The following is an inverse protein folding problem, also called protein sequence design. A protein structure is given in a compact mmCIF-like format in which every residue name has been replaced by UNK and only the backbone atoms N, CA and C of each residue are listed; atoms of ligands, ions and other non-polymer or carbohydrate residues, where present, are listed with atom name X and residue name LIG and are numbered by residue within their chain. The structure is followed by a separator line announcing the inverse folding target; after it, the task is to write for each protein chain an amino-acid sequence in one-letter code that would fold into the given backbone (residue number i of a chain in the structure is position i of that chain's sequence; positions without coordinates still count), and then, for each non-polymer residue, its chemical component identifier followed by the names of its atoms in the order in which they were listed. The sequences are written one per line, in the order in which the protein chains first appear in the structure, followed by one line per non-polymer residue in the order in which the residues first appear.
data_IF_432102661598
#
_entry.id   IF_432102661598
#
_cell.length_a   1.000
_cell.length_b   1.000
_cell.length_c   1.000
_cell.angle_alpha   90.00
_cell.angle_beta   90.00
_cell.angle_gamma   90.00
#
_symmetry.space_group_name_H-M   'P 1'
#
loop_
_entity.id
_entity.type
_entity.pdbx_description
1 polymer ?
#
# COMPACT_ATOMS: atom_id res chain seq x y z
N UNK A 1 -5.35 0.81 4.74
CA UNK A 1 -4.46 1.82 5.23
C UNK A 1 -3.80 1.14 5.87
N UNK A 2 -1.95 1.57 5.04
CA UNK A 2 -1.89 2.82 4.53
C UNK A 2 -2.72 2.59 3.09
N UNK A 3 -2.55 3.44 2.21
CA UNK A 3 -3.84 3.55 0.86
C UNK A 3 -2.36 3.55 -0.24
N UNK A 4 -2.06 2.84 -1.11
CA UNK A 4 -1.04 3.20 -2.12
C UNK A 4 -1.73 3.85 -3.43
N UNK A 5 -1.19 4.49 -4.22
CA UNK A 5 -1.08 4.65 -5.28
C UNK A 5 -1.99 3.88 -6.50
N UNK A 6 -1.13 2.35 -6.63
CA UNK A 6 -2.07 1.95 -7.37
C UNK A 6 -3.28 1.23 -7.12
N UNK A 7 -3.08 0.78 -5.46
CA UNK A 7 -4.79 0.75 -5.02
C UNK A 7 -5.91 1.52 -5.56
N UNK A 8 -6.03 3.14 -5.26
CA UNK A 8 -6.74 4.13 -5.96
C UNK A 8 -6.69 4.56 -6.95
N UNK A 9 -5.53 3.38 -8.11
CA UNK A 9 -5.67 3.57 -9.50
C UNK A 9 -6.08 2.51 -10.14
N UNK A 10 -6.86 1.62 -9.02
CA UNK A 10 -7.34 0.30 -9.45
C UNK A 10 -8.80 0.95 -10.06
N UNK A 11 -9.30 -0.42 -11.02
CA UNK A 11 -10.46 0.36 -12.03
C UNK A 11 -11.89 -0.08 -11.11
N UNK A 12 -11.64 -1.25 -10.20
CA UNK A 12 -12.33 -1.21 -8.90
C UNK A 12 -12.32 -1.01 -8.16
N UNK A 13 -13.25 -0.74 -7.18
CA UNK A 13 -13.17 0.08 -5.19
C UNK A 13 -14.38 -0.39 -4.84
N UNK A 14 -13.87 -1.69 -4.25
CA UNK A 14 -14.72 -2.54 -3.34
C UNK A 14 -14.59 -1.88 -2.18
N UNK A 15 -14.74 -0.69 -1.77
CA UNK A 15 -14.00 -0.28 -0.24
C UNK A 15 -15.80 0.69 -0.06
N UNK A 16 -16.56 0.59 0.67
CA UNK A 16 -17.55 1.14 1.10
C UNK A 16 -17.19 2.93 1.51
N UNK A 17 -16.37 3.28 1.36
CA UNK A 17 -15.87 4.95 1.80
C UNK A 17 -15.41 5.25 0.40
N UNK A 18 -15.43 6.43 -0.03
CA UNK A 18 -14.73 7.09 -1.18
C UNK A 18 -13.52 7.12 -1.24
N UNK A 19 -12.96 6.91 -2.44
CA UNK A 19 -11.17 6.81 -2.71
C UNK A 19 -10.39 7.93 -2.08
N UNK A 20 -11.98 9.04 -2.76
CA UNK A 20 -10.33 10.41 -1.57
C UNK A 20 -10.77 10.24 -0.41
N UNK A 21 -11.51 9.73 -0.08
CA UNK A 21 -11.11 10.01 1.90
C UNK A 21 -10.09 8.83 2.33
N UNK A 22 -9.78 7.83 1.18
CA UNK A 22 -8.78 7.42 1.54
C UNK A 22 -7.33 7.85 1.46
N UNK A 23 -7.49 8.90 0.00
CA UNK A 23 -6.54 9.54 -0.51
C UNK A 23 -5.88 11.04 0.15
N UNK A 24 -7.04 11.31 0.63
CA UNK A 24 -7.11 13.14 0.81
C UNK A 24 -8.27 13.28 2.17
N UNK A 25 -8.05 12.38 3.19
CA UNK A 25 -8.58 12.77 4.64
C UNK A 25 -8.39 14.28 5.17
N UNK A 26 -7.56 14.46 4.91
CA UNK A 26 -7.28 16.45 5.25
C UNK A 26 -6.60 17.16 4.26
N UNK A 27 -7.14 18.13 4.40
CA UNK A 27 -7.31 19.01 2.78
C UNK A 27 -5.52 18.84 2.53
N UNK A 28 -4.57 19.39 3.05
CA UNK A 28 -3.21 19.64 3.08
C UNK A 28 -2.73 19.04 2.35
N UNK A 29 -3.17 17.56 2.52
CA UNK A 29 -2.81 16.32 1.01
C UNK A 29 -2.73 16.50 0.04
N UNK A 30 -3.11 17.51 -0.72
CA UNK A 30 -3.58 17.75 -1.92
C UNK A 30 -3.36 18.58 -2.35
N UNK A 31 -2.12 19.48 -1.19
CA UNK A 31 -0.66 20.01 -2.23
C UNK A 31 0.62 19.32 -2.06
N UNK A 32 0.80 18.61 -0.84
CA UNK A 32 2.19 17.63 -0.32
C UNK A 32 1.63 16.75 -0.37
N UNK A 33 1.65 14.98 -1.07
CA UNK A 33 1.33 13.93 -0.83
C UNK A 33 2.23 12.90 -0.65
N UNK A 34 2.37 12.38 0.40
CA UNK A 34 3.29 11.19 0.35
C UNK A 34 2.66 9.83 -0.02
N UNK A 35 3.19 9.40 -0.51
CA UNK A 35 2.38 7.84 -1.43
C UNK A 35 3.10 6.64 -0.42
N UNK A 36 2.11 5.43 0.11
CA UNK A 36 2.48 4.90 1.11
C UNK A 36 3.33 3.69 -0.09
N UNK A 37 4.64 3.07 -0.29
CA UNK A 37 5.03 2.64 -1.55
C UNK A 37 3.73 0.86 -1.42
N UNK A 38 3.99 0.59 -0.25
CA UNK A 38 3.09 -0.71 -0.30
C UNK A 38 2.05 -0.81 0.88
N UNK A 39 1.31 -1.41 0.75
CA UNK A 39 -0.50 -2.19 1.74
C UNK A 39 -0.03 -2.27 2.81
N UNK A 40 -0.54 -2.46 3.88
CA UNK A 40 -0.31 -3.03 5.46
C UNK A 40 1.00 -4.29 5.26
N UNK A 41 1.64 -4.55 5.98
CA UNK A 41 2.64 -5.23 5.92
C UNK A 41 2.40 -6.88 6.93
N UNK A 42 1.88 -7.93 6.56
CA UNK A 42 2.24 -9.21 6.95
C UNK A 42 2.91 -9.65 7.76
N UNK A 43 2.81 -9.20 9.23
CA UNK A 43 3.84 -9.53 9.87
C UNK A 43 4.21 -10.95 10.97
N UNK A 44 2.92 -11.33 10.78
CA UNK A 44 2.61 -13.08 10.83
C UNK A 44 3.10 -14.14 9.89
N UNK A 45 2.84 -13.69 8.54
CA UNK A 45 4.00 -14.54 7.79
C UNK A 45 5.12 -14.76 7.76
N UNK A 46 5.47 -12.91 8.15
CA UNK A 46 6.98 -13.16 7.68
C UNK A 46 7.79 -13.51 9.13
N UNK A 47 7.04 -13.66 10.44
CA UNK A 47 7.74 -14.21 11.55
C UNK A 47 7.95 -15.94 11.70
N UNK A 48 6.60 -16.80 10.42
CA UNK A 48 6.84 -17.87 10.36
C UNK A 48 7.81 -18.13 9.16
N UNK A 49 7.91 -17.71 8.14
CA UNK A 49 8.65 -17.64 6.82
C UNK A 49 10.27 -16.43 6.72
N UNK A 50 10.84 -16.74 7.64
CA UNK A 50 12.43 -15.49 8.08
C UNK A 50 12.69 -15.87 6.32
N UNK A 51 13.04 -14.67 6.07
CA UNK A 51 13.65 -14.43 5.33
C UNK A 51 14.88 -13.35 5.35
N UNK A 52 16.42 -13.44 5.81
CA UNK A 52 16.89 -12.50 6.47
C UNK A 52 18.03 -11.63 5.37
N UNK A 53 18.07 -12.08 4.10
CA UNK A 53 19.03 -11.67 3.18
C UNK A 53 18.20 -11.68 1.89
N UNK A 54 18.81 -10.96 0.86
CA UNK A 54 18.36 -10.54 -0.42
C UNK A 54 17.91 -12.29 -1.39
N UNK A 55 16.45 -11.84 -1.68
CA UNK A 55 16.41 -13.04 -2.71
C UNK A 55 17.22 -12.99 -3.89
N UNK A 56 17.20 -13.85 -4.76
CA UNK A 56 17.84 -13.86 -6.21
C UNK A 56 16.48 -13.00 -6.87
N UNK A 57 17.43 -11.87 -7.99
CA UNK A 57 16.22 -11.24 -8.82
C UNK A 57 15.33 -11.87 -9.06
N UNK A 58 15.17 -13.27 -9.40
CA UNK A 58 14.32 -13.98 -10.09
C UNK A 58 12.99 -14.28 -8.89
N UNK A 59 13.06 -13.77 -8.14
CA UNK A 59 12.19 -13.93 -7.08
C UNK A 59 11.01 -13.01 -6.87
N UNK A 60 11.42 -11.41 -7.46
CA UNK A 60 11.06 -10.38 -7.60
C UNK A 60 10.62 -9.70 -8.73
N UNK A 61 10.25 -10.64 -9.31
CA UNK A 61 9.74 -10.77 -10.72
C UNK A 61 8.24 -10.91 -10.92
#
# INVERSE_FOLDING_TARGET
APHTAQMLLAEEWLHDYPRQQAAYPVASLRDAKYWPPVARVDNAYGDRNLVCACLPIEAYA
#
